data_IF_457554857982
#
_entry.id   IF_457554857982
#
_cell.length_a   1.000
_cell.length_b   1.000
_cell.length_c   1.000
_cell.angle_alpha   90.00
_cell.angle_beta   90.00
_cell.angle_gamma   90.00
#
_symmetry.space_group_name_H-M   'P 1'
#
loop_
_entity.id
_entity.type
_entity.pdbx_description
1 polymer ?
#
# COMPACT_ATOMS: atom_id res chain seq x y z
N UNK A 1 15.46 28.96 -5.65
CA UNK A 1 16.01 28.20 -6.74
C UNK A 1 14.87 26.68 -7.22
N UNK A 2 13.87 26.70 -8.06
CA UNK A 2 13.05 25.15 -7.90
C UNK A 2 13.83 24.50 -8.46
N UNK A 3 13.96 23.17 -7.58
CA UNK A 3 14.88 22.21 -8.13
C UNK A 3 13.63 21.20 -9.63
N UNK A 4 14.40 21.97 -10.35
CA UNK A 4 13.66 21.37 -11.76
C UNK A 4 14.05 19.82 -12.03
N UNK A 5 13.55 18.99 -11.58
CA UNK A 5 13.92 17.30 -11.91
C UNK A 5 13.05 16.97 -13.60
N UNK A 6 14.19 16.86 -14.52
CA UNK A 6 14.01 16.57 -16.23
C UNK A 6 14.27 14.91 -15.88
N UNK A 7 12.82 14.43 -15.98
CA UNK A 7 12.84 12.88 -16.20
C UNK A 7 12.71 12.32 -17.72
N UNK A 8 12.77 11.38 -17.91
CA UNK A 8 12.22 10.48 -18.99
C UNK A 8 11.01 9.90 -18.21
N UNK A 9 9.96 10.33 -18.73
CA UNK A 9 8.68 9.44 -17.92
C UNK A 9 8.68 8.19 -18.52
N UNK A 10 9.03 7.55 -18.08
CA UNK A 10 8.94 5.97 -18.00
C UNK A 10 7.96 5.25 -17.20
N UNK A 11 6.67 5.85 -18.01
CA UNK A 11 5.21 4.92 -18.05
C UNK A 11 5.47 3.62 -18.45
N UNK A 12 5.90 2.09 -17.60
CA UNK A 12 5.69 1.31 -18.54
C UNK A 12 4.04 0.82 -18.24
N UNK A 13 2.93 1.75 -17.70
CA UNK A 13 1.51 1.54 -18.28
C UNK A 13 1.52 1.85 -19.88
N UNK A 14 1.95 3.52 -20.52
CA UNK A 14 1.62 3.84 -21.25
C UNK A 14 2.14 2.75 -22.39
N UNK A 15 3.20 2.29 -22.29
CA UNK A 15 4.37 1.54 -22.81
C UNK A 15 3.42 0.00 -23.02
N UNK A 16 2.45 -0.78 -22.28
CA UNK A 16 2.08 -1.37 -21.95
C UNK A 16 1.33 -1.62 -22.66
N UNK A 17 0.28 -0.03 -22.94
CA UNK A 17 -0.99 -0.25 -23.63
C UNK A 17 -0.89 0.74 -24.96
N UNK A 18 1.02 0.15 -25.31
CA UNK A 18 1.02 1.01 -26.92
C UNK A 18 1.19 2.53 -27.49
N UNK A 19 1.64 3.04 -26.27
CA UNK A 19 1.80 4.42 -26.11
C UNK A 19 3.01 4.35 -26.25
N UNK A 20 3.38 5.85 -27.25
CA UNK A 20 4.78 6.07 -27.13
C UNK A 20 5.71 6.92 -25.76
N UNK A 21 6.84 6.30 -26.13
CA UNK A 21 7.55 7.14 -24.99
C UNK A 21 7.58 8.62 -24.78
N UNK A 22 6.96 9.68 -23.97
CA UNK A 22 6.62 10.63 -23.74
C UNK A 22 7.81 11.39 -23.11
N UNK A 23 8.61 12.31 -23.01
CA UNK A 23 9.49 13.01 -22.61
C UNK A 23 8.79 13.97 -22.10
N UNK A 24 8.47 14.29 -20.81
CA UNK A 24 7.60 14.96 -20.13
C UNK A 24 8.53 15.89 -18.53
N UNK A 25 8.28 16.82 -18.28
CA UNK A 25 8.99 17.28 -17.03
C UNK A 25 7.59 18.02 -16.53
N UNK A 26 7.19 16.67 -15.60
CA UNK A 26 6.36 16.33 -14.43
C UNK A 26 6.70 16.93 -13.52
N UNK A 27 5.96 18.33 -12.92
CA UNK A 27 6.29 18.63 -11.29
C UNK A 27 4.86 18.16 -10.39
N UNK A 28 4.63 17.47 -9.76
CA UNK A 28 3.58 17.07 -8.68
C UNK A 28 3.61 18.42 -7.83
N UNK A 29 2.66 19.39 -7.73
CA UNK A 29 2.55 19.78 -6.25
C UNK A 29 1.46 19.43 -5.45
N UNK A 30 1.83 18.21 -4.85
CA UNK A 30 1.00 17.57 -3.90
C UNK A 30 0.81 18.42 -2.28
N UNK A 31 0.09 19.20 -2.29
CA UNK A 31 -0.13 19.62 -0.88
C UNK A 31 -1.26 18.84 -0.24
N UNK A 32 -0.90 18.67 1.06
CA UNK A 32 -1.55 18.06 2.38
C UNK A 32 -2.97 19.11 2.06
N UNK A 33 -4.03 17.99 1.83
CA UNK A 33 -5.19 18.32 2.36
C UNK A 33 -5.84 19.36 2.96
N UNK A 34 -6.05 20.45 3.34
CA UNK A 34 -6.61 21.63 4.34
C UNK A 34 -7.59 21.60 5.54
N UNK A 35 -8.21 20.23 4.95
CA UNK A 35 -9.68 19.78 6.52
C UNK A 35 -8.90 19.55 7.64
N UNK A 36 -9.62 18.84 7.92
CA UNK A 36 -9.33 18.29 9.57
C UNK A 36 -8.54 16.71 9.18
N UNK A 37 -7.70 16.92 9.40
CA UNK A 37 -6.75 15.69 10.04
C UNK A 37 -6.95 14.89 11.47
N UNK A 38 -6.92 13.75 11.12
CA UNK A 38 -7.41 12.84 12.51
C UNK A 38 -5.76 12.51 13.05
N UNK A 39 -5.55 13.08 13.89
CA UNK A 39 -4.46 13.17 14.71
C UNK A 39 -4.49 12.38 15.87
N UNK A 40 -5.47 11.23 16.54
CA UNK A 40 -5.24 10.10 17.28
C UNK A 40 -4.09 9.28 16.81
N UNK A 41 -3.72 8.31 17.70
CA UNK A 41 -2.93 6.89 17.03
C UNK A 41 -4.01 6.49 15.94
N UNK A 42 -2.93 5.91 15.23
CA UNK A 42 -3.40 4.92 14.32
C UNK A 42 -3.07 3.96 13.87
N UNK A 43 -3.17 2.20 13.83
CA UNK A 43 -2.68 0.92 13.44
C UNK A 43 -4.10 1.02 11.96
N UNK A 44 -2.95 0.15 11.20
CA UNK A 44 -3.21 -0.44 9.91
C UNK A 44 -3.26 -1.56 10.07
N UNK A 45 -4.50 -2.11 9.57
CA UNK A 45 -4.37 -3.52 9.27
C UNK A 45 -4.34 -4.41 7.99
N UNK A 46 -3.45 -4.70 8.03
CA UNK A 46 -3.32 -5.70 6.54
C UNK A 46 -3.19 -7.25 6.65
N UNK A 47 -3.36 -8.07 5.24
CA UNK A 47 -3.14 -9.22 4.97
C UNK A 47 -2.85 -9.76 3.73
N UNK A 48 -2.93 -10.64 3.13
CA UNK A 48 -2.87 -11.71 2.13
C UNK A 48 -3.87 -11.06 1.34
N UNK A 49 -4.93 -10.81 1.36
CA UNK A 49 -6.12 -10.37 0.62
C UNK A 49 -5.62 -8.66 0.65
N UNK A 50 -4.65 -7.98 0.80
CA UNK A 50 -4.34 -6.51 0.52
C UNK A 50 -3.66 -6.46 -0.59
N UNK A 51 -4.01 -5.55 -1.71
CA UNK A 51 -3.93 -5.59 -2.80
C UNK A 51 -3.64 -4.63 -3.82
N UNK A 52 -3.27 -4.33 -4.60
CA UNK A 52 -3.34 -3.07 -5.24
C UNK A 52 -3.51 -1.48 -5.04
N UNK A 53 -4.57 -0.63 -5.26
CA UNK A 53 -4.34 0.78 -4.26
C UNK A 53 -3.95 0.67 -3.07
N UNK A 54 -4.41 -0.69 -2.52
CA UNK A 54 -4.66 -0.66 -0.80
C UNK A 54 -3.14 -0.78 -0.40
N UNK A 55 -2.16 -1.72 -1.22
CA UNK A 55 -0.56 -1.35 -1.01
C UNK A 55 -0.09 -0.06 -1.44
N UNK A 56 -0.65 0.19 -2.28
CA UNK A 56 -0.08 1.70 -2.49
C UNK A 56 -0.23 2.90 -1.23
N UNK A 57 -1.06 2.79 -0.31
CA UNK A 57 -1.61 3.51 0.83
C UNK A 57 -1.12 3.06 1.51
N UNK A 58 -0.79 1.81 2.05
CA UNK A 58 0.23 0.85 3.00
C UNK A 58 1.22 1.22 2.63
N UNK A 59 2.20 1.72 1.88
CA UNK A 59 3.66 1.99 1.25
C UNK A 59 4.07 3.49 1.95
N UNK A 60 2.84 4.22 1.44
CA UNK A 60 2.78 5.42 1.92
C UNK A 60 2.68 5.62 3.32
N UNK A 61 1.90 5.08 3.93
CA UNK A 61 1.50 4.79 5.56
C UNK A 61 2.55 4.17 6.27
N UNK A 62 3.34 3.47 5.85
CA UNK A 62 4.40 2.55 6.54
C UNK A 62 5.59 3.68 6.23
N UNK A 63 5.80 4.33 4.85
CA UNK A 63 6.90 5.27 5.01
C UNK A 63 6.41 7.24 5.68
N UNK A 64 5.30 6.97 5.94
CA UNK A 64 5.19 8.41 6.51
C UNK A 64 5.26 8.38 7.99
N UNK A 65 6.14 7.16 8.74
CA UNK A 65 6.34 7.06 10.09
C UNK A 65 4.20 7.02 11.10
N UNK A 66 3.54 7.23 10.35
CA UNK A 66 2.05 7.60 11.06
C UNK A 66 1.64 6.80 11.84
N UNK A 67 2.35 5.20 11.80
CA UNK A 67 1.73 4.09 12.57
C UNK A 67 2.09 3.31 12.35
N UNK A 68 1.65 2.18 13.07
CA UNK A 68 2.20 0.76 12.57
C UNK A 68 1.25 -0.27 11.93
N UNK A 69 1.74 -0.55 11.24
CA UNK A 69 1.20 -1.88 10.18
C UNK A 69 1.08 -3.20 11.18
N UNK A 70 -0.01 -3.97 11.14
CA UNK A 70 -0.24 -4.86 11.58
C UNK A 70 -1.07 -5.97 10.65
N UNK A 71 -0.59 -7.40 10.73
CA UNK A 71 -1.25 -8.66 10.49
C UNK A 71 -0.61 -9.16 9.63
N UNK A 72 -0.46 -9.94 8.16
CA UNK A 72 0.24 -10.50 7.21
C UNK A 72 1.12 -9.48 6.16
N UNK A 73 1.77 -10.31 5.26
CA UNK A 73 2.55 -9.17 4.58
C UNK A 73 0.91 -9.31 3.60
N UNK A 74 1.45 -8.30 2.83
CA UNK A 74 0.40 -8.24 1.73
C UNK A 74 0.44 -9.11 0.48
N UNK A 75 -0.32 -8.88 -0.35
CA UNK A 75 -0.41 -9.13 -1.74
C UNK A 75 0.51 -9.42 -2.99
N UNK A 76 1.30 -7.94 -2.56
CA UNK A 76 2.45 -8.14 -3.74
C UNK A 76 2.07 -7.66 -5.04
N UNK A 77 1.21 -6.75 -5.27
CA UNK A 77 0.79 -6.30 -6.26
C UNK A 77 1.07 -4.89 -6.52
N UNK A 78 0.50 -4.11 -7.76
CA UNK A 78 1.30 -2.60 -8.37
C UNK A 78 -0.04 -1.93 -8.33
N UNK A 79 -0.98 -3.04 -8.45
CA UNK A 79 -2.68 -2.01 -8.57
C UNK A 79 -2.82 -1.55 -10.40
N UNK A 80 -1.94 -2.19 -10.81
CA UNK A 80 -2.41 -1.25 -12.61
C UNK A 80 -2.16 -2.73 -13.51
N UNK A 81 -3.36 -3.67 -13.69
CA UNK A 81 -3.04 -4.28 -14.95
C UNK A 81 -3.14 -4.32 -16.18
N UNK A 82 -2.72 -4.95 -16.92
CA UNK A 82 -2.71 -4.64 -18.63
C UNK A 82 -3.42 -6.09 -18.81
N UNK A 83 -4.19 -5.54 -19.29
CA UNK A 83 -5.17 -6.77 -20.08
C UNK A 83 -5.06 -7.37 -21.19
N UNK A 84 -5.09 -8.06 -22.07
CA UNK A 84 -4.88 -8.97 -23.00
C UNK A 84 -5.82 -10.28 -23.13
N UNK A 85 -6.10 -10.16 -24.84
CA UNK A 85 -7.03 -11.76 -25.39
C UNK A 85 -6.12 -12.51 -25.78
N UNK A 86 -6.47 -13.78 -25.21
CA UNK A 86 -6.22 -14.80 -25.21
C UNK A 86 -6.34 -15.87 -26.39
N UNK A 87 -6.30 -16.89 -27.81
CA UNK A 87 -6.97 -17.49 -27.96
C UNK A 87 -8.15 -18.08 -27.44
N UNK A 88 -8.98 -17.99 -28.29
CA UNK A 88 -10.17 -18.92 -28.43
C UNK A 88 -11.35 -18.06 -26.81
N UNK A 89 -10.96 -16.69 -27.00
CA UNK A 89 -11.97 -15.98 -26.63
C UNK A 89 -11.33 -15.99 -24.75
N UNK A 90 -10.42 -16.39 -24.46
CA UNK A 90 -10.23 -15.78 -22.59
C UNK A 90 -9.43 -14.17 -22.92
N UNK A 91 -9.18 -14.23 -21.79
CA UNK A 91 -8.47 -12.72 -21.57
C UNK A 91 -7.54 -13.14 -20.25
N UNK A 92 -6.39 -12.30 -20.03
CA UNK A 92 -5.66 -12.62 -19.28
C UNK A 92 -5.22 -11.13 -19.05
N UNK A 93 -4.61 -11.09 -17.65
CA UNK A 93 -4.10 -9.56 -16.86
C UNK A 93 -2.79 -9.92 -16.31
N UNK A 94 -1.98 -9.08 -16.43
CA UNK A 94 -0.37 -8.54 -15.72
C UNK A 94 -0.31 -7.10 -15.60
N UNK A 95 0.14 -7.48 -14.07
CA UNK A 95 0.36 -6.24 -13.40
C UNK A 95 1.94 -5.62 -13.86
N UNK A 96 1.95 -4.58 -14.68
CA UNK A 96 3.15 -4.15 -15.26
C UNK A 96 3.63 -3.02 -14.73
N UNK A 97 3.54 -2.49 -13.59
CA UNK A 97 3.92 -1.68 -12.72
C UNK A 97 4.66 -1.93 -11.92
N UNK A 98 6.04 -1.64 -11.44
CA UNK A 98 6.79 -2.04 -10.17
C UNK A 98 7.32 -0.99 -9.28
N UNK A 99 6.56 -0.73 -8.36
CA UNK A 99 6.68 0.28 -7.09
C UNK A 99 7.76 -0.70 -5.99
N UNK A 100 8.64 0.70 -5.44
CA UNK A 100 9.60 0.31 -4.60
C UNK A 100 9.66 1.30 -3.47
N UNK A 101 10.11 1.18 -2.51
CA UNK A 101 10.47 1.89 -1.09
C UNK A 101 11.15 2.81 -1.63
N UNK A 102 11.26 3.79 -0.38
CA UNK A 102 12.50 4.93 -1.04
C UNK A 102 13.63 4.56 -0.70
N UNK A 103 14.17 3.16 0.05
CA UNK A 103 15.48 2.70 0.14
C UNK A 103 15.39 1.87 -0.73
N UNK A 104 15.00 1.68 -2.26
CA UNK A 104 14.90 0.58 -2.56
C UNK A 104 14.60 -0.82 -3.03
N UNK A 105 14.14 -1.32 -2.25
CA UNK A 105 13.25 -2.22 -0.99
C UNK A 105 11.95 -2.68 -2.52
N UNK A 106 12.33 -3.84 -3.07
CA UNK A 106 10.98 -4.36 -3.87
C UNK A 106 10.31 -5.36 -2.69
N UNK A 107 8.82 -4.85 -2.90
CA UNK A 107 7.88 -6.05 -2.75
C UNK A 107 6.90 -6.37 -3.20
N UNK A 108 7.01 -6.52 -4.55
CA UNK A 108 6.36 -7.02 -6.14
C UNK A 108 6.50 -8.69 -6.48
N UNK A 109 5.50 -9.41 -5.85
CA UNK A 109 5.38 -10.48 -5.73
C UNK A 109 5.69 -11.09 -4.30
N UNK A 110 5.92 -10.63 -3.46
CA UNK A 110 6.14 -10.86 -1.56
C UNK A 110 5.27 -10.39 -1.05
N UNK A 111 4.85 -9.26 -1.40
CA UNK A 111 4.28 -8.18 -0.78
C UNK A 111 4.79 -7.02 0.42
N UNK A 112 4.46 -6.20 0.94
CA UNK A 112 4.60 -5.53 1.85
C UNK A 112 4.51 -6.04 3.20
N UNK A 113 5.61 -5.93 3.72
CA UNK A 113 5.51 -6.89 5.33
C UNK A 113 5.33 -5.81 6.91
N UNK A 114 4.38 -6.20 7.61
CA UNK A 114 3.94 -5.42 8.17
C UNK A 114 4.86 -4.92 9.78
N UNK A 115 4.57 -4.29 10.46
CA UNK A 115 5.50 -3.88 11.20
C UNK A 115 5.41 -4.88 12.62
N UNK A 116 4.66 -5.87 12.58
CA UNK A 116 3.93 -6.82 13.87
C UNK A 116 3.50 -7.26 12.57
N UNK A 117 3.98 -9.05 12.64
CA UNK A 117 3.23 -10.01 11.85
C UNK A 117 2.57 -10.70 12.78
N UNK A 118 1.15 -11.17 12.50
CA UNK A 118 0.34 -11.53 13.36
C UNK A 118 -0.82 -12.13 12.22
N UNK A 119 -0.55 -13.63 12.59
CA UNK A 119 -1.44 -14.53 11.54
C UNK A 119 -2.52 -14.43 11.94
N UNK A 120 -3.94 -14.70 11.08
CA UNK A 120 -4.90 -14.92 11.51
C UNK A 120 -5.19 -16.40 11.62
N UNK A 121 -6.15 -16.77 13.00
CA UNK A 121 -5.66 -18.34 13.81
C UNK A 121 -7.27 -18.35 13.68
N UNK A 122 -7.46 -19.81 12.83
CA UNK A 122 -8.37 -20.53 12.00
C UNK A 122 -9.28 -20.96 13.30
N UNK A 123 -8.40 -21.09 14.66
CA UNK A 123 -9.21 -21.47 15.52
C UNK A 123 -9.57 -20.08 16.54
N UNK A 124 -9.14 -19.44 16.41
CA UNK A 124 -9.73 -17.62 16.98
C UNK A 124 -10.73 -17.43 16.02
N UNK A 125 -10.57 -17.55 14.52
CA UNK A 125 -12.05 -17.21 14.20
C UNK A 125 -13.38 -18.35 14.17
N UNK A 126 -13.00 -19.46 14.36
CA UNK A 126 -14.22 -20.22 14.90
C UNK A 126 -14.95 -19.83 15.94
N UNK A 127 -14.15 -19.19 17.14
CA UNK A 127 -14.64 -18.63 18.60
C UNK A 127 -15.36 -17.46 17.99
N UNK A 128 -15.49 -17.12 16.84
CA UNK A 128 -15.97 -15.68 16.70
C UNK A 128 -14.84 -14.35 16.87
N UNK A 129 -13.71 -14.74 17.17
CA UNK A 129 -12.54 -13.71 17.49
C UNK A 129 -11.41 -13.42 16.45
N UNK A 130 -11.11 -11.93 16.06
CA UNK A 130 -9.73 -11.87 15.46
C UNK A 130 -8.93 -11.11 16.00
N UNK A 131 -7.69 -12.30 15.87
CA UNK A 131 -6.63 -11.78 17.16
C UNK A 131 -6.05 -11.09 16.69
N UNK A 132 -5.93 -10.39 14.78
CA UNK A 132 -4.83 -9.11 14.80
C UNK A 132 -5.91 -7.62 15.37
N UNK A 133 -7.15 -7.74 15.32
CA UNK A 133 -8.24 -6.31 15.77
C UNK A 133 -7.77 -6.64 17.44
N UNK A 134 -7.88 -7.34 17.92
CA UNK A 134 -7.86 -7.43 19.65
C UNK A 134 -6.35 -7.23 19.78
N UNK A 135 -5.10 -7.49 19.06
CA UNK A 135 -3.95 -6.83 19.65
C UNK A 135 -4.06 -5.34 19.04
N UNK A 136 -4.48 -5.01 18.06
CA UNK A 136 -4.35 -3.51 17.59
C UNK A 136 -5.38 -2.56 18.70
N UNK A 137 -6.66 -3.48 18.83
CA UNK A 137 -7.39 -2.55 20.22
C UNK A 137 -6.45 -2.66 21.77
N UNK A 138 -5.80 -3.61 22.05
CA UNK A 138 -5.24 -3.68 22.81
C UNK A 138 -3.95 -2.67 23.16
N UNK A 139 -3.48 -2.54 21.90
CA UNK A 139 -2.14 -1.31 21.61
C UNK A 139 -2.42 -0.01 21.62
N UNK A 140 -3.91 0.22 20.84
CA UNK A 140 -4.29 1.72 20.96
C UNK A 140 -4.56 1.95 22.74
N UNK A 141 -5.41 0.68 23.20
CA UNK A 141 -5.45 1.16 24.58
C UNK A 141 -4.21 1.53 25.54
N UNK A 142 -3.05 0.70 25.31
CA UNK A 142 -2.09 0.91 26.40
C UNK A 142 -1.70 2.19 25.62
N UNK A 143 -1.96 2.54 24.42
CA UNK A 143 -1.20 3.73 24.26
C UNK A 143 -1.76 5.36 24.25
N UNK A 144 -2.96 4.82 24.72
CA UNK A 144 -4.05 6.45 24.85
C UNK A 144 -3.43 7.17 26.24
N UNK A 145 -3.18 8.16 26.10
CA UNK A 145 -2.60 8.96 27.16
C UNK A 145 -3.83 8.98 28.01
N UNK A 146 -3.54 8.79 29.62
CA UNK A 146 -4.44 8.46 30.23
C UNK A 146 -5.03 10.13 30.86
N UNK A 147 -6.08 10.38 30.02
CA UNK A 147 -7.14 11.51 29.85
C UNK A 147 -7.81 11.62 31.17
N UNK A 148 -7.02 12.24 32.27
CA UNK A 148 -7.42 13.10 33.29
C UNK A 148 -8.52 13.90 32.73
N UNK A 149 -9.57 13.65 32.76
CA UNK A 149 -11.01 14.33 32.70
C UNK A 149 -11.03 15.08 33.84
#
# INVERSE_FOLDING_TARGET
MQATTISRTYSPMGRAWGKPIEIAQTAYDWKPHKGRAYEKPVIVLVGPSTYSAAEDFTLAFKQSGRGLIVGEATGGSTGQPYFFQLPGGGYGWVCTKRDLFNNGTDFVGTGIYPDIEIKRSLAEMQKGRDNVLEFARQRLAAAAPTSKR
#
